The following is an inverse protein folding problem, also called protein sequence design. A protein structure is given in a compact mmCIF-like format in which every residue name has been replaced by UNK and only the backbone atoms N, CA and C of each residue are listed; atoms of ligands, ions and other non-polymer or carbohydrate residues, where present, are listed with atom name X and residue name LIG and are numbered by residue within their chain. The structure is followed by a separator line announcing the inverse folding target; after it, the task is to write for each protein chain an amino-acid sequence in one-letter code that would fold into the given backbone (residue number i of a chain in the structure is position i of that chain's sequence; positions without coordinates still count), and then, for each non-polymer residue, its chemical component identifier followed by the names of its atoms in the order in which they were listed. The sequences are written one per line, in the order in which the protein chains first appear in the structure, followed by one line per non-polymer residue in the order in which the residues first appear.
data_IF_465643577706
#
_entry.id   IF_465643577706
#
_cell.length_a   1.000
_cell.length_b   1.000
_cell.length_c   1.000
_cell.angle_alpha   90.00
_cell.angle_beta   90.00
_cell.angle_gamma   90.00
#
_symmetry.space_group_name_H-M   'P 1'
#
loop_
_entity.id
_entity.type
_entity.pdbx_description
1 polymer ?
#
# COMPACT_ATOMS: atom_id res chain seq x y z
N UNK A 1 -0.03 -54.69 -7.69
CA UNK A 1 -0.75 -54.41 -6.52
C UNK A 1 -0.47 -53.28 -6.13
N UNK A 2 -0.73 -52.08 -6.58
CA UNK A 2 -0.06 -50.43 -6.22
C UNK A 2 -0.89 -49.82 -5.54
N UNK A 3 -0.87 -49.68 -4.60
CA UNK A 3 -1.75 -48.28 -3.37
C UNK A 3 -1.19 -46.98 -3.82
N UNK A 4 -1.96 -46.15 -4.83
CA UNK A 4 -2.03 -44.87 -5.01
C UNK A 4 -2.18 -44.23 -3.51
N UNK A 5 -1.32 -43.95 -2.66
CA UNK A 5 -1.45 -42.84 -1.62
C UNK A 5 -1.81 -41.35 -1.96
N UNK A 6 -3.18 -40.45 -2.20
CA UNK A 6 -3.33 -39.79 -2.42
C UNK A 6 -3.24 -38.77 -1.31
N UNK A 7 -1.92 -37.69 -1.54
CA UNK A 7 -1.96 -36.95 -0.34
C UNK A 7 -2.49 -35.58 -0.43
N UNK A 8 -3.85 -35.10 -0.14
CA UNK A 8 -4.44 -34.11 -0.19
C UNK A 8 -4.19 -32.87 0.63
N UNK A 9 -2.84 -32.61 0.08
CA UNK A 9 -2.35 -30.99 0.84
C UNK A 9 -2.78 -30.03 0.14
N UNK A 10 -3.71 -29.09 0.32
CA UNK A 10 -4.57 -28.41 -0.59
C UNK A 10 -3.65 -27.17 0.30
N UNK A 11 -2.26 -26.19 -0.67
CA UNK A 11 -2.03 -25.37 0.03
C UNK A 11 -3.18 -24.18 -0.26
N UNK A 12 -3.48 -23.31 0.56
CA UNK A 12 -4.41 -22.22 0.57
C UNK A 12 -3.86 -20.93 -0.07
N UNK A 13 -3.04 -21.12 -0.67
CA UNK A 13 -2.42 -19.47 -1.52
C UNK A 13 -2.87 -20.01 -2.81
N UNK A 14 -2.71 -21.55 -3.92
CA UNK A 14 -3.81 -21.74 -5.04
C UNK A 14 -5.01 -21.14 -5.24
N UNK A 15 -5.67 -20.86 -4.23
CA UNK A 15 -7.42 -20.74 -4.38
C UNK A 15 -7.47 -19.38 -4.82
N UNK A 16 -6.50 -18.26 -4.43
CA UNK A 16 -6.52 -17.05 -4.42
C UNK A 16 -6.31 -16.52 -5.98
N UNK A 17 -5.45 -17.09 -6.44
CA UNK A 17 -4.92 -16.73 -7.94
C UNK A 17 -6.24 -17.48 -8.89
N UNK A 18 -6.55 -18.41 -8.62
CA UNK A 18 -7.77 -18.94 -9.84
C UNK A 18 -8.84 -18.08 -9.84
N UNK A 19 -9.43 -16.95 -8.41
CA UNK A 19 -10.16 -16.34 -8.34
C UNK A 19 -9.53 -14.50 -9.31
N UNK A 20 -8.63 -14.13 -9.33
CA UNK A 20 -8.10 -12.98 -9.62
C UNK A 20 -8.10 -13.49 -11.41
N UNK A 21 -7.47 -14.51 -11.65
CA UNK A 21 -7.73 -15.07 -13.07
C UNK A 21 -8.98 -15.18 -14.01
N UNK A 22 -9.97 -15.41 -13.01
CA UNK A 22 -10.86 -15.73 -13.77
C UNK A 22 -12.10 -14.51 -13.25
N UNK A 23 -11.87 -13.30 -12.35
CA UNK A 23 -12.43 -11.73 -12.82
C UNK A 23 -11.80 -11.21 -14.08
N UNK A 24 -10.55 -11.67 -14.15
CA UNK A 24 -10.14 -10.58 -15.92
C UNK A 24 -10.55 -11.32 -16.50
N UNK A 25 -10.77 -12.36 -17.13
CA UNK A 25 -11.63 -12.62 -18.10
C UNK A 25 -12.60 -12.25 -18.80
N UNK A 26 -13.78 -11.99 -17.24
CA UNK A 26 -15.55 -11.88 -17.62
C UNK A 26 -15.79 -10.57 -18.11
N UNK A 27 -14.94 -9.44 -17.59
CA UNK A 27 -14.90 -8.18 -18.25
C UNK A 27 -14.50 -7.80 -19.75
N UNK A 28 -14.54 -8.56 -20.64
CA UNK A 28 -13.68 -8.20 -21.85
C UNK A 28 -15.38 -8.54 -23.27
N UNK A 29 -16.52 -9.60 -22.68
CA UNK A 29 -17.06 -9.65 -23.46
C UNK A 29 -18.42 -8.72 -23.12
N UNK A 30 -18.83 -8.66 -24.38
CA UNK A 30 -20.30 -7.37 -24.38
C UNK A 30 -19.92 -5.97 -24.27
N UNK A 31 -19.54 -4.77 -24.94
CA UNK A 31 -20.47 -3.46 -25.03
C UNK A 31 -20.11 -2.94 -26.55
N UNK A 32 -21.04 -3.48 -27.56
CA UNK A 32 -21.06 -2.97 -28.66
C UNK A 32 -22.19 -1.81 -27.60
N UNK A 33 -21.52 -0.57 -28.16
CA UNK A 33 -22.44 1.07 -27.98
C UNK A 33 -22.83 1.70 -29.10
N UNK A 34 -23.56 2.44 -28.90
CA UNK A 34 -23.90 3.04 -30.60
C UNK A 34 -22.87 4.18 -30.86
N UNK A 35 -22.53 4.79 -32.04
CA UNK A 35 -21.58 6.07 -31.91
C UNK A 35 -22.81 7.40 -31.38
N UNK A 36 -21.98 7.66 -30.74
CA UNK A 36 -22.80 9.24 -29.99
C UNK A 36 -21.58 10.26 -29.47
N UNK A 37 -20.78 11.30 -30.84
CA UNK A 37 -20.86 12.58 -30.85
C UNK A 37 -19.06 12.42 -30.34
N UNK A 38 -18.24 12.24 -31.54
CA UNK A 38 -16.81 12.57 -31.19
C UNK A 38 -16.49 13.95 -30.61
N UNK A 39 -16.69 14.14 -29.58
CA UNK A 39 -15.41 15.18 -28.90
C UNK A 39 -14.26 14.50 -28.35
N UNK A 40 -13.29 15.38 -28.94
CA UNK A 40 -12.20 15.29 -29.00
C UNK A 40 -11.45 14.71 -28.44
N UNK A 41 -10.76 13.52 -28.28
CA UNK A 41 -10.20 12.48 -27.44
C UNK A 41 -8.59 13.26 -26.77
N UNK A 42 -8.65 14.29 -27.04
CA UNK A 42 -7.48 15.20 -27.04
C UNK A 42 -7.44 15.79 -24.94
N UNK A 43 -9.31 16.11 -24.79
CA UNK A 43 -8.94 16.30 -23.62
C UNK A 43 -9.28 15.36 -22.72
N UNK A 44 -9.17 14.30 -22.30
CA UNK A 44 -9.12 13.30 -21.39
C UNK A 44 -7.71 12.74 -20.89
N UNK A 45 -6.59 13.39 -21.52
CA UNK A 45 -5.08 13.21 -21.20
C UNK A 45 -4.87 14.01 -20.50
N UNK A 46 -5.37 14.87 -20.54
CA UNK A 46 -5.37 16.48 -20.23
C UNK A 46 -5.97 17.64 -19.41
N UNK A 47 -7.06 16.80 -18.96
CA UNK A 47 -8.04 17.39 -18.09
C UNK A 47 -7.23 18.46 -16.86
N UNK A 48 -7.94 19.59 -16.97
CA UNK A 48 -7.46 20.34 -15.71
C UNK A 48 -7.05 20.03 -14.69
N UNK A 49 -8.10 19.45 -13.98
CA UNK A 49 -8.29 18.96 -12.73
C UNK A 49 -9.00 17.77 -12.40
N UNK A 50 -8.79 16.54 -11.91
CA UNK A 50 -9.28 15.32 -11.48
C UNK A 50 -9.03 15.23 -9.72
N UNK A 51 -9.97 14.58 -9.31
CA UNK A 51 -10.54 13.89 -8.13
C UNK A 51 -10.49 12.38 -8.87
N UNK A 52 -9.83 11.68 -7.59
CA UNK A 52 -9.70 10.12 -7.89
C UNK A 52 -10.04 9.91 -6.26
N UNK A 53 -11.04 9.01 -6.35
CA UNK A 53 -11.19 8.54 -4.57
C UNK A 53 -11.62 6.81 -4.94
N UNK A 54 -10.57 5.92 -4.17
CA UNK A 54 -10.97 4.89 -4.71
C UNK A 54 -10.29 3.82 -3.28
N UNK A 55 -10.98 2.63 -3.24
CA UNK A 55 -10.86 1.91 -1.90
C UNK A 55 -9.66 0.80 -2.65
N UNK A 56 -9.24 0.41 -2.11
CA UNK A 56 -8.24 -0.82 -2.12
C UNK A 56 -8.38 -1.90 -0.99
N UNK A 57 -8.53 -3.75 -1.78
CA UNK A 57 -8.30 -4.55 -0.92
C UNK A 57 -6.96 -4.71 -1.13
N UNK A 58 -5.85 -4.43 0.51
CA UNK A 58 -4.31 -4.56 0.49
C UNK A 58 -4.24 -6.34 1.03
N UNK A 59 -3.24 -7.06 0.59
CA UNK A 59 -2.73 -7.70 1.16
C UNK A 59 -1.37 -7.37 1.37
N UNK A 60 -1.31 -7.71 2.58
CA UNK A 60 -0.05 -7.32 2.83
C UNK A 60 0.59 -7.97 4.50
N UNK A 61 2.07 -7.96 3.88
CA UNK A 61 2.96 -9.29 5.10
C UNK A 61 3.71 -7.68 6.02
N UNK A 62 3.41 -7.72 6.87
CA UNK A 62 4.55 -6.89 7.88
C UNK A 62 5.77 -7.90 9.14
N UNK A 63 6.33 -7.09 9.22
CA UNK A 63 7.43 -7.82 9.69
C UNK A 63 8.46 -6.65 10.70
N UNK A 64 8.19 -6.33 11.68
CA UNK A 64 8.55 -5.59 12.79
C UNK A 64 9.23 -6.07 13.66
N UNK A 65 10.79 -5.51 14.02
CA UNK A 65 11.65 -5.24 14.88
C UNK A 65 11.67 -4.01 15.49
N UNK A 66 11.34 -3.62 16.80
CA UNK A 66 11.56 -2.66 17.56
C UNK A 66 13.26 -3.47 18.53
N UNK A 67 14.12 -2.40 18.22
CA UNK A 67 15.40 -2.57 19.34
C UNK A 67 14.96 -1.87 20.59
N UNK A 68 15.39 -2.46 21.74
CA UNK A 68 15.42 -1.83 23.25
C UNK A 68 16.71 -1.13 23.14
N UNK A 69 16.94 -0.64 24.41
CA UNK A 69 18.07 0.37 25.11
C UNK A 69 19.29 -0.85 25.40
N UNK A 70 19.17 -1.68 25.43
CA UNK A 70 20.01 -3.06 26.02
C UNK A 70 20.22 -4.25 24.59
N UNK A 71 19.64 -3.68 23.48
CA UNK A 71 20.08 -4.59 22.52
C UNK A 71 19.01 -5.17 21.31
N UNK A 72 18.99 -6.11 20.62
CA UNK A 72 17.99 -5.87 19.47
C UNK A 72 16.72 -6.41 19.56
N UNK A 73 16.01 -6.13 19.23
CA UNK A 73 14.66 -6.89 19.83
C UNK A 73 14.14 -7.85 18.38
N UNK A 74 13.21 -8.42 18.94
CA UNK A 74 12.45 -9.71 17.84
C UNK A 74 11.82 -9.11 16.59
N UNK A 75 12.57 -10.04 15.80
CA UNK A 75 11.78 -9.75 14.21
C UNK A 75 10.09 -10.15 14.38
N UNK A 76 9.31 -9.51 14.63
CA UNK A 76 7.44 -9.99 14.93
C UNK A 76 7.04 -10.20 13.52
N UNK A 77 6.39 -11.06 12.90
CA UNK A 77 5.63 -10.58 11.81
C UNK A 77 4.26 -10.59 12.23
N UNK A 78 3.47 -10.12 11.12
CA UNK A 78 2.08 -9.46 11.74
C UNK A 78 1.36 -10.79 11.79
N UNK A 79 1.60 -12.01 11.31
CA UNK A 79 0.75 -13.54 11.67
C UNK A 79 1.20 -13.82 12.96
N UNK A 80 2.42 -13.60 13.61
CA UNK A 80 2.57 -14.08 14.93
C UNK A 80 1.67 -13.36 16.28
N UNK A 81 1.19 -11.98 15.55
CA UNK A 81 -0.19 -11.36 16.48
C UNK A 81 -1.04 -11.43 15.89
N UNK A 82 -1.52 -12.17 14.92
CA UNK A 82 -2.76 -12.24 14.88
C UNK A 82 -3.48 -11.34 13.90
N UNK A 83 -2.56 -10.44 12.89
CA UNK A 83 -2.69 -9.19 12.45
C UNK A 83 -3.61 -9.75 11.14
N UNK A 84 -4.58 -9.54 10.76
CA UNK A 84 -5.17 -9.61 8.78
C UNK A 84 -4.04 -9.24 8.56
N UNK A 85 -4.07 -10.50 6.85
CA UNK A 85 -3.11 -10.36 5.89
C UNK A 85 -3.75 -9.64 5.38
N UNK A 86 -5.19 -9.50 4.92
CA UNK A 86 -5.63 -8.12 4.00
C UNK A 86 -6.73 -7.37 4.69
N UNK A 87 -6.71 -5.76 4.26
CA UNK A 87 -7.30 -5.23 4.73
C UNK A 87 -8.11 -3.93 3.67
N UNK A 88 -8.83 -3.05 3.52
CA UNK A 88 -9.31 -2.62 2.83
C UNK A 88 -8.84 -0.70 3.37
N UNK A 89 -8.21 -0.25 2.21
CA UNK A 89 -7.71 0.56 2.45
C UNK A 89 -8.21 1.90 1.54
N UNK A 90 -8.86 3.07 1.88
CA UNK A 90 -9.17 4.23 1.12
C UNK A 90 -7.89 4.88 0.70
N UNK A 91 -8.68 5.65 -0.39
CA UNK A 91 -7.08 6.39 -1.12
C UNK A 91 -8.09 7.52 -1.59
N UNK A 92 -7.99 8.35 -1.16
CA UNK A 92 -8.42 10.17 -2.29
C UNK A 92 -7.04 10.99 -2.56
N UNK A 93 -7.10 11.17 -3.57
CA UNK A 93 -6.13 12.14 -4.34
C UNK A 93 -6.50 12.99 -5.51
N UNK A 94 -5.85 14.64 -5.53
CA UNK A 94 -6.40 14.96 -6.39
C UNK A 94 -5.21 15.84 -7.29
N UNK A 95 -5.62 15.63 -8.44
CA UNK A 95 -4.39 16.17 -9.66
C UNK A 95 -4.82 17.13 -10.26
N UNK A 96 -3.86 18.32 -10.36
CA UNK A 96 -3.48 19.30 -11.14
C UNK A 96 -2.61 19.25 -12.34
N UNK A 97 -3.32 19.62 -13.53
CA UNK A 97 -2.13 20.23 -14.63
C UNK A 97 -2.22 21.36 -15.15
N UNK A 98 -1.39 22.00 -15.01
CA UNK A 98 -1.27 23.55 -15.18
C UNK A 98 -1.17 23.89 -16.87
N UNK A 99 -0.89 22.68 -17.14
CA UNK A 99 -0.31 22.77 -19.01
C UNK A 99 -0.36 20.83 -19.19
N UNK A 100 -0.07 20.81 -20.58
CA UNK A 100 0.30 19.21 -21.17
C UNK A 100 1.41 18.42 -20.65
N UNK A 101 2.29 19.18 -20.45
CA UNK A 101 3.29 18.51 -19.62
C UNK A 101 3.45 18.63 -17.98
N UNK A 102 3.23 18.95 -17.38
CA UNK A 102 3.25 19.37 -15.75
C UNK A 102 1.91 18.58 -15.04
N UNK A 103 2.15 18.46 -14.21
CA UNK A 103 1.11 17.75 -12.92
C UNK A 103 1.59 17.60 -11.74
N UNK A 104 1.17 18.03 -11.07
CA UNK A 104 1.09 17.91 -9.42
C UNK A 104 0.16 17.00 -9.23
N UNK A 105 0.58 16.11 -8.26
CA UNK A 105 -0.78 15.14 -7.68
C UNK A 105 -1.01 15.23 -6.17
N UNK A 106 -1.46 15.48 -5.61
CA UNK A 106 -1.34 15.43 -4.03
C UNK A 106 -2.38 14.14 -3.35
N UNK A 107 -2.37 13.21 -2.46
CA UNK A 107 -2.83 11.87 -2.37
C UNK A 107 -2.81 11.69 -1.14
N UNK A 108 -3.79 10.80 0.07
CA UNK A 108 -3.66 10.90 1.24
C UNK A 108 -4.47 9.28 1.06
N UNK A 109 -3.68 8.03 1.83
CA UNK A 109 -4.36 6.76 1.88
C UNK A 109 -4.34 6.26 3.30
N UNK A 110 -4.60 5.12 3.82
CA UNK A 110 -4.67 4.82 5.20
C UNK A 110 -5.17 3.18 5.11
N UNK A 111 -4.48 2.43 6.45
CA UNK A 111 -4.92 1.34 6.80
C UNK A 111 -4.21 1.52 8.21
N UNK A 112 -5.49 0.47 8.92
CA UNK A 112 -5.62 0.17 9.95
C UNK A 112 -5.49 -0.93 10.13
N UNK A 113 -5.06 -1.80 11.32
CA UNK A 113 -5.52 -3.23 11.83
C UNK A 113 -4.86 -3.81 13.29
N UNK A 114 -5.89 -4.55 13.36
CA UNK A 114 -6.08 -4.91 15.30
C UNK A 114 -6.22 -6.53 15.40
N UNK A 115 -5.57 -6.80 16.11
CA UNK A 115 -6.04 -8.36 16.15
C UNK A 115 -5.56 -8.57 17.83
N UNK A 116 -6.55 -9.46 18.51
CA UNK A 116 -6.31 -9.86 19.49
C UNK A 116 -5.69 -11.83 19.59
N UNK A 117 -4.98 -11.69 20.73
CA UNK A 117 -4.00 -13.05 19.60
C UNK A 117 -3.28 -13.79 21.22
N UNK A 118 -2.90 -14.93 21.43
CA UNK A 118 -2.34 -15.41 22.69
C UNK A 118 -1.10 -15.54 21.83
N UNK A 119 0.19 -15.38 22.70
CA UNK A 119 1.67 -15.61 22.03
C UNK A 119 1.52 -16.98 21.40
N UNK A 120 2.41 -17.64 20.46
CA UNK A 120 3.09 -18.52 20.60
C UNK A 120 4.36 -18.71 20.83
N UNK A 121 4.85 -17.39 20.80
CA UNK A 121 6.53 -17.32 20.92
C UNK A 121 6.43 -16.44 21.55
N UNK A 122 7.91 -15.40 22.95
CA UNK A 122 8.20 -14.77 23.36
C UNK A 122 8.90 -13.82 22.38
N UNK A 123 8.17 -12.39 22.74
CA UNK A 123 8.28 -11.42 22.03
C UNK A 123 9.60 -10.38 22.66
N UNK A 124 10.22 -10.23 21.87
CA UNK A 124 10.80 -8.84 23.03
C UNK A 124 10.65 -7.41 22.09
N UNK A 125 10.18 -6.65 22.15
CA UNK A 125 9.71 -5.18 22.01
C UNK A 125 9.63 -3.94 22.46
N UNK A 126 10.76 -3.25 22.02
CA UNK A 126 11.89 -2.18 22.86
C UNK A 126 12.24 -2.81 23.71
N UNK A 127 11.71 -2.27 25.28
CA UNK A 127 12.67 -2.78 26.36
C UNK A 127 11.63 -3.65 27.25
N UNK A 128 10.54 -4.22 26.65
CA UNK A 128 9.01 -5.00 26.98
C UNK A 128 9.47 -6.49 26.58
N UNK A 129 9.07 -7.45 27.19
CA UNK A 129 9.62 -8.71 27.11
C UNK A 129 8.10 -9.74 27.20
N UNK A 130 7.83 -9.97 26.16
CA UNK A 130 5.93 -10.48 25.90
C UNK A 130 6.32 -12.23 26.26
N UNK A 131 5.90 -12.87 26.80
CA UNK A 131 6.19 -14.31 27.17
C UNK A 131 4.69 -15.27 26.41
N UNK A 132 5.44 -16.09 25.86
CA UNK A 132 4.45 -17.24 25.80
C UNK A 132 3.02 -17.32 26.54
N UNK A 133 2.18 -17.52 25.74
CA UNK A 133 1.08 -17.74 26.12
C UNK A 133 0.40 -16.26 26.93
N UNK A 134 0.80 -15.38 26.75
CA UNK A 134 -0.05 -13.90 27.08
C UNK A 134 -1.13 -13.69 25.78
N UNK A 135 -2.02 -13.28 26.49
CA UNK A 135 -2.86 -12.61 25.14
C UNK A 135 -3.02 -10.90 25.26
N UNK A 136 -2.25 -10.59 23.80
CA UNK A 136 -2.23 -9.50 23.52
C UNK A 136 -2.90 -8.94 22.43
N UNK A 137 -3.10 -7.37 22.74
CA UNK A 137 -3.73 -6.56 21.87
C UNK A 137 -3.30 -5.92 20.92
N UNK A 138 -3.14 -5.90 19.74
CA UNK A 138 -2.59 -5.36 18.56
C UNK A 138 -2.81 -4.44 17.92
N UNK A 139 -2.35 -3.40 17.63
CA UNK A 139 -2.82 -2.17 16.71
C UNK A 139 -1.63 -2.02 15.97
N UNK A 140 -2.16 -2.28 14.77
CA UNK A 140 -1.26 -1.08 13.97
C UNK A 140 -1.89 -0.14 12.86
N UNK A 141 -1.12 0.62 12.90
CA UNK A 141 -1.71 2.35 11.67
C UNK A 141 -0.82 2.31 11.27
N UNK A 142 -1.35 2.73 9.58
CA UNK A 142 -0.47 3.34 8.77
C UNK A 142 -1.08 4.54 8.00
N UNK A 143 -0.86 5.78 7.77
CA UNK A 143 -1.24 6.65 6.91
C UNK A 143 0.15 7.48 6.02
N UNK A 144 -0.72 7.50 4.98
CA UNK A 144 0.73 7.80 3.93
C UNK A 144 -0.41 9.20 3.11
N UNK A 145 0.58 10.23 3.57
CA UNK A 145 0.13 11.93 2.71
C UNK A 145 1.45 12.12 1.74
N UNK A 146 1.21 12.07 0.42
CA UNK A 146 2.09 12.47 -0.84
C UNK A 146 1.59 13.39 -1.60
N UNK A 147 2.41 14.23 -1.82
CA UNK A 147 2.87 14.95 -3.71
C UNK A 147 3.42 15.10 -4.31
N UNK A 148 3.11 14.33 -5.50
CA UNK A 148 3.90 14.01 -6.77
C UNK A 148 4.01 15.24 -8.00
N UNK A 149 5.32 15.85 -7.81
CA UNK A 149 5.66 15.75 -9.63
C UNK A 149 5.35 15.61 -10.54
N UNK A 150 5.48 15.69 -11.75
CA UNK A 150 5.40 14.59 -12.98
C UNK A 150 5.93 15.59 -14.21
N UNK A 151 6.32 15.59 -15.25
CA UNK A 151 7.06 16.03 -16.27
C UNK A 151 6.87 15.33 -17.37
N UNK A 152 5.72 15.42 -18.29
CA UNK A 152 5.93 15.13 -19.65
C UNK A 152 7.05 14.78 -20.50
N UNK A 153 7.98 14.15 -20.88
CA UNK A 153 8.75 13.93 -22.09
C UNK A 153 7.85 14.15 -23.37
N UNK A 154 7.26 13.20 -23.25
CA UNK A 154 6.17 13.02 -24.31
C UNK A 154 4.74 13.50 -23.65
N UNK A 155 4.20 14.26 -25.00
CA UNK A 155 2.66 14.23 -24.42
C UNK A 155 2.01 14.67 -26.14
N UNK A 156 0.88 13.48 -26.56
CA UNK A 156 0.75 13.13 -27.55
C UNK A 156 -0.51 12.70 -27.81
N UNK A 157 -1.25 12.88 -28.31
CA UNK A 157 -3.03 12.81 -28.40
C UNK A 157 -3.56 11.40 -27.60
N UNK A 158 -2.89 10.42 -28.00
CA UNK A 158 -3.35 9.26 -27.19
C UNK A 158 -1.80 8.66 -26.60
N UNK A 159 -1.00 9.27 -26.22
CA UNK A 159 0.36 8.67 -25.37
C UNK A 159 0.91 9.96 -24.43
N UNK A 160 1.30 9.67 -23.17
CA UNK A 160 1.82 10.55 -22.32
C UNK A 160 2.95 9.47 -21.63
N UNK A 161 4.16 10.10 -21.43
CA UNK A 161 5.17 9.36 -20.38
C UNK A 161 5.97 9.94 -20.50
N UNK A 162 6.64 10.13 -18.89
CA UNK A 162 7.53 10.69 -18.67
C UNK A 162 8.30 10.59 -17.02
N UNK A 163 8.34 11.23 -16.23
CA UNK A 163 9.50 10.87 -15.29
C UNK A 163 8.46 11.69 -13.94
N UNK A 164 8.68 11.35 -12.96
CA UNK A 164 8.37 12.33 -11.60
C UNK A 164 9.25 12.19 -10.69
N UNK A 165 8.95 13.04 -9.60
CA UNK A 165 10.01 13.14 -8.49
C UNK A 165 8.62 13.45 -7.21
N UNK A 166 8.87 13.04 -6.59
CA UNK A 166 7.89 12.57 -5.48
C UNK A 166 8.11 12.94 -3.59
N UNK A 167 7.31 13.82 -3.04
CA UNK A 167 7.93 13.80 -1.36
C UNK A 167 6.72 13.24 -0.91
N UNK A 168 6.62 12.73 0.70
CA UNK A 168 5.63 12.11 1.20
C UNK A 168 5.94 12.22 2.70
N UNK A 169 4.97 11.69 3.68
CA UNK A 169 4.89 10.84 5.28
C UNK A 169 4.03 9.53 5.27
N UNK A 170 5.19 8.74 5.79
CA UNK A 170 4.60 7.56 6.13
C UNK A 170 4.80 7.57 7.47
N UNK A 171 3.32 8.09 8.43
CA UNK A 171 3.47 7.54 9.68
C UNK A 171 3.08 5.99 9.65
N UNK A 172 3.91 5.45 10.85
CA UNK A 172 3.66 4.01 11.55
C UNK A 172 3.28 4.41 13.03
N UNK A 173 2.54 3.97 13.49
CA UNK A 173 2.28 3.51 15.04
C UNK A 173 1.59 2.08 14.97
N UNK A 174 2.31 1.70 15.71
CA UNK A 174 2.55 0.02 16.55
C UNK A 174 2.29 0.17 17.82
N UNK A 175 0.63 -0.53 18.22
CA UNK A 175 0.63 -0.34 19.78
C UNK A 175 0.50 -1.96 20.05
N UNK A 176 1.08 -2.76 21.37
CA UNK A 176 0.72 -3.74 22.12
C UNK A 176 0.66 -3.61 23.58
N UNK A 177 -0.91 -3.90 23.64
CA UNK A 177 -1.27 -4.29 25.03
C UNK A 177 -1.21 -5.97 25.65
N UNK A 178 -0.33 -6.26 26.44
CA UNK A 178 -0.50 -7.87 27.27
C UNK A 178 -1.30 -7.33 28.53
N UNK A 179 -1.98 -8.59 28.19
CA UNK A 179 -3.08 -9.28 29.53
C UNK A 179 -2.58 -10.39 29.99
N UNK A 180 -1.91 -10.50 31.43
CA UNK A 180 -1.58 -11.46 32.06
C UNK A 180 -2.91 -11.95 33.13
N UNK A 181 -3.65 -12.43 32.87
CA UNK A 181 -4.58 -13.27 33.61
C UNK A 181 -3.52 -14.43 34.48
N UNK A 182 -3.02 -14.07 35.32
CA UNK A 182 -2.16 -15.03 36.47
C UNK A 182 -3.00 -15.05 37.63
N UNK A 183 -3.81 -15.48 38.30
CA UNK A 183 -4.53 -15.68 39.82
C UNK A 183 -3.92 -14.64 40.44
N UNK A 184 -4.32 -13.53 41.15
CA UNK A 184 -4.43 -12.34 41.57
C UNK A 184 -3.55 -10.97 41.24
N UNK A 185 -2.66 -11.36 40.65
CA UNK A 185 -1.97 -9.69 40.05
C UNK A 185 -2.04 -9.64 38.39
N UNK A 186 -3.25 -8.56 38.18
CA UNK A 186 -2.98 -8.64 36.62
C UNK A 186 -2.00 -7.03 36.10
N UNK A 187 -0.88 -8.10 35.63
CA UNK A 187 0.21 -7.19 35.46
C UNK A 187 -0.18 -6.83 33.77
N UNK A 188 -0.52 -5.74 33.27
CA UNK A 188 -0.72 -4.99 32.20
C UNK A 188 0.27 -4.49 31.43
N UNK A 189 1.12 -4.69 30.67
CA UNK A 189 2.02 -4.65 29.57
C UNK A 189 1.58 -3.54 28.52
N UNK A 190 2.12 -2.14 28.52
CA UNK A 190 1.43 -1.91 27.58
C UNK A 190 2.86 -1.03 26.59
N UNK A 191 2.63 -1.17 25.29
CA UNK A 191 3.95 -0.56 25.16
C UNK A 191 3.67 0.50 22.97
N UNK A 192 3.90 1.80 23.37
CA UNK A 192 3.23 2.39 21.81
C UNK A 192 4.52 2.69 21.51
N UNK A 193 4.69 2.60 20.16
CA UNK A 193 5.92 3.00 19.23
C UNK A 193 5.29 3.58 18.14
N UNK A 194 6.24 5.06 17.81
CA UNK A 194 5.49 5.60 16.47
C UNK A 194 6.99 6.30 15.63
N UNK A 195 6.59 5.92 14.59
CA UNK A 195 7.89 6.75 13.77
C UNK A 195 7.34 7.14 12.63
N UNK A 196 7.66 8.60 11.89
CA UNK A 196 7.05 9.62 10.41
C UNK A 196 8.57 9.20 10.20
N UNK A 197 8.03 7.89 8.74
CA UNK A 197 8.85 8.04 7.92
C UNK A 197 9.02 8.85 6.65
N UNK A 198 9.80 9.72 6.77
CA UNK A 198 10.17 10.61 5.62
C UNK A 198 9.79 9.77 3.95
N UNK A 199 9.71 9.98 3.16
CA UNK A 199 10.40 9.72 1.35
C UNK A 199 9.86 10.65 0.73
N UNK A 200 10.79 10.32 0.02
CA UNK A 200 10.82 11.28 -1.50
C UNK A 200 11.12 10.09 -2.36
N UNK A 201 10.55 10.28 -3.40
CA UNK A 201 10.81 9.17 -4.74
C UNK A 201 10.79 9.56 -6.06
N UNK A 202 11.56 9.02 -6.84
CA UNK A 202 11.60 9.41 -8.72
C UNK A 202 11.28 8.06 -8.80
N UNK A 203 10.66 8.53 -10.45
CA UNK A 203 10.01 6.90 -11.24
C UNK A 203 9.76 7.70 -12.58
N UNK A 204 9.36 6.86 -13.30
CA UNK A 204 8.27 6.61 -14.60
C UNK A 204 7.14 6.27 -14.73
N UNK A 205 6.61 7.17 -15.56
CA UNK A 205 5.16 6.96 -15.69
C UNK A 205 4.51 7.00 -17.63
N UNK A 206 3.55 6.25 -17.56
CA UNK A 206 3.15 6.06 -18.72
C UNK A 206 1.49 6.20 -18.81
N UNK A 207 1.06 6.68 -19.78
CA UNK A 207 -0.51 6.79 -19.95
C UNK A 207 -0.67 6.53 -21.48
N UNK A 208 -1.65 6.41 -22.04
CA UNK A 208 -2.31 5.30 -22.80
C UNK A 208 -3.54 5.46 -23.45
N UNK A 209 -4.12 5.81 -24.41
CA UNK A 209 -5.63 5.83 -24.60
C UNK A 209 -6.02 5.45 -25.56
N UNK A 210 -6.80 4.14 -25.57
CA UNK A 210 -7.46 3.05 -26.49
C UNK A 210 -8.63 3.76 -26.44
N UNK A 211 -8.74 3.61 -27.87
CA UNK A 211 -10.49 4.43 -28.66
C UNK A 211 -10.61 5.62 -27.72
N UNK A 212 -11.95 5.70 -27.67
CA UNK A 212 -12.64 6.91 -27.35
C UNK A 212 -12.68 6.74 -25.43
N UNK A 213 -12.67 5.65 -24.97
CA UNK A 213 -13.24 5.15 -23.04
C UNK A 213 -12.65 4.97 -22.68
N UNK A 214 -11.24 3.94 -23.67
CA UNK A 214 -10.45 3.13 -22.34
C UNK A 214 -9.05 4.07 -22.23
N UNK A 215 -8.66 4.27 -20.74
CA UNK A 215 -7.48 4.44 -20.62
C UNK A 215 -6.34 3.77 -19.65
N UNK A 216 -5.51 3.40 -20.14
CA UNK A 216 -4.19 2.44 -19.24
C UNK A 216 -3.61 3.61 -18.40
N UNK A 217 -3.04 3.66 -17.16
CA UNK A 217 -2.18 4.64 -16.84
C UNK A 217 -1.04 3.22 -15.88
N UNK A 218 0.57 3.37 -16.07
CA UNK A 218 1.32 2.63 -15.32
C UNK A 218 2.27 3.66 -14.68
N UNK A 219 2.72 3.76 -13.61
CA UNK A 219 3.47 4.24 -13.13
C UNK A 219 4.56 3.28 -11.95
N UNK A 220 6.09 3.45 -11.98
CA UNK A 220 6.49 2.76 -11.51
C UNK A 220 7.75 4.14 -10.40
N UNK A 221 7.86 3.82 -9.27
CA UNK A 221 9.12 4.45 -8.33
C UNK A 221 9.73 3.67 -7.87
N UNK A 222 10.89 4.50 -7.27
CA UNK A 222 11.84 3.95 -6.29
C UNK A 222 11.90 5.17 -5.66
N UNK A 223 12.24 4.66 -4.31
CA UNK A 223 13.32 5.89 -2.98
C UNK A 223 13.90 4.78 -2.38
N UNK A 224 15.22 5.61 -2.44
CA UNK A 224 16.58 5.18 -1.54
C UNK A 224 17.23 6.27 -1.28
N UNK A 225 16.53 7.01 0.35
CA UNK A 225 17.22 7.94 0.63
C UNK A 225 17.60 7.96 2.12
N UNK A 226 18.82 8.01 2.57
CA UNK A 226 18.80 8.33 4.03
C UNK A 226 18.58 9.55 4.86
N UNK A 227 17.78 9.67 5.43
CA UNK A 227 17.51 11.00 6.07
C UNK A 227 18.04 10.96 7.67
N UNK A 228 18.82 11.99 8.01
CA UNK A 228 19.59 11.03 9.33
C UNK A 228 20.07 10.15 9.99
N UNK A 229 18.98 9.45 11.30
CA UNK A 229 18.75 8.15 10.85
C UNK A 229 17.99 7.12 10.08
N UNK A 230 16.84 7.70 9.64
CA UNK A 230 16.05 7.08 8.94
C UNK A 230 16.78 6.59 7.56
N UNK A 231 16.58 5.24 7.17
CA UNK A 231 17.07 4.58 5.75
C UNK A 231 15.59 4.18 5.37
N UNK A 232 14.94 4.46 4.29
CA UNK A 232 13.60 4.05 3.67
C UNK A 232 14.66 3.62 2.60
N UNK A 233 13.96 2.42 1.95
CA UNK A 233 13.92 2.26 0.62
C UNK A 233 12.47 1.59 0.43
N UNK A 234 11.96 2.52 -0.80
CA UNK A 234 10.42 1.77 -1.64
C UNK A 234 10.39 1.16 -2.86
N UNK A 235 9.99 0.76 -3.07
CA UNK A 235 9.72 0.14 -4.73
C UNK A 235 8.24 0.14 -5.11
N UNK A 236 7.93 0.95 -5.68
CA UNK A 236 6.13 0.75 -5.87
C UNK A 236 6.00 0.44 -7.63
N UNK A 237 5.38 -0.13 -7.91
CA UNK A 237 4.51 -0.47 -9.18
C UNK A 237 3.13 -0.21 -9.46
N UNK A 238 2.40 0.60 -10.24
CA UNK A 238 0.71 0.60 -10.23
C UNK A 238 0.55 0.70 -11.77
N UNK A 239 -0.41 -0.09 -12.25
CA UNK A 239 -1.17 -0.35 -13.18
C UNK A 239 -2.41 0.22 -12.70
N UNK A 240 -3.62 0.53 -13.67
CA UNK A 240 -4.49 1.63 -13.52
C UNK A 240 -5.25 1.33 -14.95
N UNK A 241 -6.70 0.90 -15.09
CA UNK A 241 -7.42 1.01 -16.47
C UNK A 241 -8.55 1.64 -15.95
N UNK A 242 -9.08 2.44 -16.73
CA UNK A 242 -9.91 3.60 -16.56
C UNK A 242 -11.03 3.35 -17.59
N UNK A 243 -12.42 3.31 -17.63
CA UNK A 243 -13.39 3.37 -18.56
C UNK A 243 -14.40 4.77 -18.36
N UNK A 244 -14.31 5.42 -19.14
CA UNK A 244 -15.03 7.05 -19.16
C UNK A 244 -16.46 6.68 -19.51
N UNK A 245 -17.24 6.59 -18.00
CA UNK A 245 -18.56 6.69 -18.56
C UNK A 245 -19.19 7.60 -19.17
N UNK A 246 -18.83 8.95 -18.74
CA UNK A 246 -18.97 10.09 -19.35
C UNK A 246 -17.90 10.96 -19.28
N UNK A 247 -17.91 12.78 -20.19
CA UNK A 247 -16.54 13.10 -20.05
C UNK A 247 -16.21 13.81 -18.42
N UNK A 248 -16.98 13.32 -17.97
CA UNK A 248 -16.38 14.15 -16.56
C UNK A 248 -16.17 12.90 -15.50
N UNK A 249 -16.64 11.40 -15.53
CA UNK A 249 -16.62 10.43 -15.06
C UNK A 249 -16.42 8.97 -15.48
N UNK A 250 -15.02 8.68 -14.69
CA UNK A 250 -14.38 7.06 -14.94
C UNK A 250 -14.81 6.44 -14.25
N UNK A 251 -14.84 5.15 -14.60
CA UNK A 251 -14.68 3.52 -13.34
C UNK A 251 -12.81 3.83 -13.25
N UNK A 252 -12.80 3.09 -12.43
CA UNK A 252 -11.13 2.70 -12.16
C UNK A 252 -11.03 1.55 -11.71
N UNK A 253 -9.95 0.60 -12.38
CA UNK A 253 -9.60 -0.42 -11.49
C UNK A 253 -7.87 -0.33 -11.54
N UNK A 254 -7.38 -0.78 -10.32
CA UNK A 254 -6.05 -0.78 -10.40
C UNK A 254 -5.48 -1.86 -9.91
N UNK A 255 -4.37 -2.06 -10.23
CA UNK A 255 -3.21 -3.11 -9.26
C UNK A 255 -1.81 -2.33 -8.60
N UNK A 256 -1.58 -2.82 -7.80
CA UNK A 256 -0.26 -1.99 -7.19
C UNK A 256 0.50 -3.16 -6.17
N UNK A 257 1.83 -2.80 -6.05
CA UNK A 257 2.78 -4.25 -5.36
C UNK A 257 3.52 -2.44 -5.23
N UNK A 258 3.82 -2.63 -3.94
CA UNK A 258 5.27 -1.88 -2.74
C UNK A 258 5.62 -2.56 -2.25
N UNK A 259 6.77 -2.65 -1.87
CA UNK A 259 7.86 -3.10 -0.75
C UNK A 259 8.55 -2.09 -0.04
N UNK A 260 8.09 -2.02 1.11
CA UNK A 260 8.78 -0.87 1.62
C UNK A 260 9.63 -1.21 2.71
N UNK A 261 10.89 -0.69 3.07
CA UNK A 261 12.12 -1.12 4.08
C UNK A 261 12.48 0.38 4.82
N UNK A 262 12.36 -0.02 5.74
CA UNK A 262 12.62 1.35 7.34
C UNK A 262 13.40 0.69 7.85
N UNK A 263 15.21 1.32 7.93
CA UNK A 263 15.61 0.94 9.19
C UNK A 263 15.40 1.88 9.89
N UNK A 264 15.71 2.01 11.33
CA UNK A 264 16.02 3.29 11.86
C UNK A 264 16.95 2.68 12.84
N UNK A 265 18.19 3.93 12.74
CA UNK A 265 19.63 3.52 14.06
C UNK A 265 18.99 4.04 14.95
N UNK A 266 19.91 3.44 15.89
CA UNK A 266 19.98 3.87 17.42
C UNK A 266 19.65 5.46 17.62
N UNK A 267 19.41 6.08 18.80
CA UNK A 267 19.69 7.53 19.10
C UNK A 267 21.05 7.14 20.18
N UNK A 268 22.28 8.18 20.29
CA UNK A 268 23.30 8.41 20.93
C UNK A 268 22.62 7.80 22.69
N UNK A 269 21.61 8.73 22.78
CA UNK A 269 20.48 8.35 24.21
C UNK A 269 19.45 7.31 24.32
N UNK A 270 19.52 6.33 23.51
CA UNK A 270 18.40 5.59 23.52
C UNK A 270 17.16 5.19 23.14
N UNK A 271 16.52 7.36 23.15
CA UNK A 271 15.29 7.19 23.01
C UNK A 271 14.57 7.43 21.05
N UNK A 272 13.56 7.30 21.68
CA UNK A 272 12.48 7.10 20.38
C UNK A 272 12.49 5.52 19.65
N UNK A 273 12.31 5.50 18.29
CA UNK A 273 12.42 4.70 18.09
C UNK A 273 13.43 3.79 17.13
N UNK A 274 13.85 2.77 17.33
CA UNK A 274 14.95 2.18 16.66
C UNK A 274 14.55 0.37 16.07
N UNK A 275 15.05 0.57 14.74
CA UNK A 275 15.04 -0.92 14.39
C UNK A 275 14.38 -1.24 12.85
N UNK A 276 13.86 -2.00 12.61
CA UNK A 276 13.60 -2.41 11.18
C UNK A 276 12.01 -2.52 10.86
N UNK A 277 11.25 -1.92 9.76
CA UNK A 277 10.05 -2.13 9.41
C UNK A 277 9.88 -3.15 7.65
N UNK A 278 9.53 -3.86 7.71
CA UNK A 278 9.38 -4.73 6.41
C UNK A 278 8.07 -4.65 6.08
N UNK A 279 7.47 -4.05 4.73
CA UNK A 279 6.25 -4.21 4.46
C UNK A 279 5.68 -3.94 2.88
N UNK A 280 5.89 -5.42 2.40
CA UNK A 280 5.34 -5.45 1.34
C UNK A 280 4.09 -5.70 1.07
N UNK A 281 3.24 -5.02 0.08
CA UNK A 281 2.01 -4.48 0.11
C UNK A 281 1.56 -4.95 -1.77
N UNK A 282 0.56 -5.60 -1.60
CA UNK A 282 -0.37 -5.90 -2.96
C UNK A 282 -1.54 -5.09 -3.11
N UNK A 283 -1.81 -4.97 -3.88
CA UNK A 283 -3.54 -4.45 -3.82
C UNK A 283 -4.19 -4.21 -4.72
N UNK A 284 -5.52 -4.68 -5.30
CA UNK A 284 -6.33 -4.53 -6.12
C UNK A 284 -7.25 -3.33 -5.75
N UNK A 285 -7.80 -2.34 -6.38
CA UNK A 285 -8.29 -1.14 -6.21
C UNK A 285 -9.68 -1.09 -7.12
N UNK A 286 -10.23 -0.29 -6.81
CA UNK A 286 -11.91 -0.18 -7.33
C UNK A 286 -11.73 1.85 -7.19
N UNK A 287 -12.26 2.11 -7.86
CA UNK A 287 -12.35 3.84 -7.72
C UNK A 287 -13.26 4.66 -8.81
N UNK A 288 -13.44 5.53 -8.42
CA UNK A 288 -13.84 6.52 -9.42
C UNK A 288 -13.30 7.77 -9.79
N UNK A 289 -13.20 8.20 -10.71
CA UNK A 289 -12.52 9.66 -11.11
C UNK A 289 -13.14 10.51 -11.92
N UNK A 290 -13.46 11.88 -11.40
CA UNK A 290 -14.33 13.04 -11.54
C UNK A 290 -13.03 13.79 -12.37
N UNK A 291 -13.45 14.30 -13.33
CA UNK A 291 -12.73 15.49 -14.35
C UNK A 291 -13.44 16.74 -13.50
N UNK A 292 -12.91 17.35 -13.77
CA UNK A 292 -13.43 18.91 -13.41
C UNK A 292 -12.64 20.40 -14.28
#
# INVERSE_FOLDING_TARGET
MWRFMTDNRTCPHCRVTWLVGLMLCFGLATLATPAAQAQTSLGRLYDKWQLDLSGAVVIMGTTIRVDGSEGEGTDVKSDDLGLPGSRFMPRASVRWRPGQRHELELGYQFARRSADRTLQRQVIFADSTYDVGLTTKTKFRTDQAFLTYRYAISAKERTQWGVGVGVGILPFKFEIDALASASSDSVTRSATKSIIGPTASIGGYGRFLFGERWYLETDLRYIAIKIDRIKPSVVEGNLAGRYFLSNKLAAELGYGISSIRITVDPRENGEGFSGKIKYPLQNVRLGVVLTL
#
